data_IF_201439230524
#
_entry.id   IF_201439230524
#
_cell.length_a   1.000
_cell.length_b   1.000
_cell.length_c   1.000
_cell.angle_alpha   90.00
_cell.angle_beta   90.00
_cell.angle_gamma   90.00
#
_symmetry.space_group_name_H-M   'P 1'
#
loop_
_entity.id
_entity.type
_entity.pdbx_description
1 polymer ?
#
# COMPACT_ATOMS: atom_id res chain seq x y z
N UNK A 1 2.34 3.92 -8.48
CA UNK A 1 2.25 2.85 -8.03
C UNK A 1 2.03 3.36 -6.50
N UNK A 2 1.61 2.79 -5.12
CA UNK A 2 1.81 3.37 -4.00
C UNK A 2 3.00 2.28 -3.33
N UNK A 3 3.72 3.15 -2.45
CA UNK A 3 4.61 2.51 -1.36
C UNK A 3 4.16 2.60 -0.29
N UNK A 4 3.28 3.10 0.24
CA UNK A 4 2.89 3.43 1.59
C UNK A 4 1.22 3.22 1.56
N UNK A 5 0.63 3.98 2.48
CA UNK A 5 -0.71 3.95 2.55
C UNK A 5 -1.23 5.08 1.79
N UNK A 6 -2.45 3.99 1.07
CA UNK A 6 -3.05 5.17 0.34
C UNK A 6 -4.87 5.37 0.35
N UNK A 7 -4.97 7.07 1.04
CA UNK A 7 -5.89 7.36 1.58
C UNK A 7 -7.13 7.13 -0.14
N UNK A 8 -8.21 6.77 -0.27
CA UNK A 8 -9.08 6.67 -1.27
C UNK A 8 -9.74 8.08 -0.99
N UNK A 9 -10.68 8.22 -2.42
CA UNK A 9 -10.92 9.22 -3.12
C UNK A 9 -12.29 9.17 -3.13
N UNK A 10 -13.62 9.81 -3.37
CA UNK A 10 -14.89 9.47 -4.17
C UNK A 10 -14.40 9.44 -5.37
N UNK A 11 -13.55 10.02 -6.17
CA UNK A 11 -13.03 9.93 -7.47
C UNK A 11 -12.72 8.28 -8.13
N UNK A 12 -12.08 7.52 -7.04
CA UNK A 12 -11.08 6.71 -7.30
C UNK A 12 -12.40 5.27 -7.47
N UNK A 13 -13.99 5.75 -6.53
CA UNK A 13 -14.75 4.75 -7.24
C UNK A 13 -15.74 5.03 -8.76
N UNK A 14 -15.55 5.63 -9.32
CA UNK A 14 -16.08 6.43 -10.69
C UNK A 14 -17.74 6.10 -10.24
N UNK A 15 -17.83 7.01 -9.30
CA UNK A 15 -19.58 6.68 -8.87
C UNK A 15 -20.37 7.50 -10.31
N UNK A 16 -20.81 6.43 -10.77
CA UNK A 16 -22.32 7.62 -11.53
C UNK A 16 -23.89 6.89 -11.59
N UNK A 17 -24.77 7.25 -11.14
CA UNK A 17 -26.22 7.07 -10.82
C UNK A 17 -27.46 7.26 -12.15
N UNK A 18 -28.04 7.09 -12.74
CA UNK A 18 -28.96 6.81 -13.63
C UNK A 18 -30.00 8.15 -13.10
N UNK A 19 -30.37 7.92 -11.47
CA UNK A 19 -31.07 9.59 -10.80
C UNK A 19 -30.23 10.05 -10.99
N UNK A 20 -30.77 11.42 -11.60
CA UNK A 20 -30.21 12.70 -12.11
C UNK A 20 -30.04 13.57 -10.48
N UNK A 21 -28.97 13.55 -9.67
CA UNK A 21 -28.71 14.33 -8.28
C UNK A 21 -28.53 13.28 -7.77
N UNK A 22 -28.53 11.76 -7.81
CA UNK A 22 -27.87 11.04 -6.52
C UNK A 22 -26.39 10.98 -6.21
N UNK A 23 -25.65 11.02 -5.35
CA UNK A 23 -24.19 11.14 -4.86
C UNK A 23 -23.45 10.07 -3.91
N UNK A 24 -22.65 9.71 -4.07
CA UNK A 24 -21.74 8.52 -3.41
C UNK A 24 -22.27 8.92 -2.20
N UNK A 25 -22.80 7.95 -1.79
CA UNK A 25 -22.88 7.93 -0.15
C UNK A 25 -22.00 6.39 0.80
N UNK A 26 -21.20 6.02 -0.21
CA UNK A 26 -20.07 5.33 0.67
C UNK A 26 -20.06 4.08 -0.12
N UNK A 27 -19.23 2.66 0.17
CA UNK A 27 -19.23 1.33 -0.25
C UNK A 27 -19.50 0.52 0.67
N UNK A 28 -19.92 -0.58 0.11
CA UNK A 28 -19.60 -1.80 0.60
C UNK A 28 -18.91 -2.59 0.60
N UNK A 29 -17.76 -3.54 1.01
CA UNK A 29 -16.99 -4.33 0.82
C UNK A 29 -17.12 -5.71 0.78
N UNK A 30 -17.09 -6.20 -0.89
CA UNK A 30 -17.56 -7.39 -0.79
C UNK A 30 -16.44 -9.15 -0.95
N UNK A 31 -15.50 -8.36 -1.30
CA UNK A 31 -14.23 -9.17 -0.85
C UNK A 31 -12.78 -8.07 -0.16
N UNK A 32 -12.41 -8.59 0.63
CA UNK A 32 -10.47 -8.22 1.33
C UNK A 32 -9.77 -8.59 0.36
N UNK A 33 -8.62 -7.59 0.41
CA UNK A 33 -7.04 -7.81 0.40
C UNK A 33 -6.77 -9.18 1.05
N UNK A 34 -5.93 -10.30 0.18
CA UNK A 34 -5.30 -11.14 1.05
C UNK A 34 -4.37 -10.87 2.18
N UNK A 35 -4.61 -10.98 3.27
CA UNK A 35 -3.83 -10.64 4.68
C UNK A 35 -2.05 -10.63 4.67
N UNK A 36 -1.84 -11.02 3.24
CA UNK A 36 -0.47 -11.00 3.18
C UNK A 36 0.05 -9.70 2.31
N UNK A 37 -0.78 -8.97 1.23
CA UNK A 37 -0.94 -8.14 0.78
C UNK A 37 -1.10 -7.05 1.06
N UNK A 38 -2.14 -6.76 2.17
CA UNK A 38 -2.34 -5.57 2.54
C UNK A 38 -4.08 -5.29 3.87
N UNK A 39 -3.71 -4.13 4.42
CA UNK A 39 -5.25 -4.05 5.23
C UNK A 39 -6.19 -3.02 4.61
N UNK A 40 -7.25 -2.98 4.64
CA UNK A 40 -8.76 -1.65 4.47
C UNK A 40 -9.08 -1.14 6.04
N UNK A 41 -9.10 -0.24 5.79
CA UNK A 41 -9.41 0.65 7.35
C UNK A 41 -10.26 1.60 7.00
N UNK A 42 -11.60 1.73 7.28
CA UNK A 42 -12.26 2.96 7.60
C UNK A 42 -12.72 3.12 8.24
N UNK A 43 -12.28 5.10 8.75
CA UNK A 43 -12.47 5.79 9.84
C UNK A 43 -11.32 5.15 10.59
N UNK A 44 -10.14 4.91 10.75
CA UNK A 44 -9.49 4.19 11.42
C UNK A 44 -10.01 2.56 12.10
N UNK A 45 -10.60 2.17 11.71
CA UNK A 45 -11.01 0.35 11.71
C UNK A 45 -10.64 -0.18 10.57
N UNK A 46 -10.40 -1.23 11.25
CA UNK A 46 -10.19 -2.75 10.27
C UNK A 46 -11.46 -3.26 10.18
N UNK A 47 -11.50 -2.85 8.35
CA UNK A 47 -12.68 -4.20 7.83
C UNK A 47 -11.97 -5.60 7.53
N UNK A 48 -12.04 -5.96 8.98
CA UNK A 48 -11.88 -7.49 8.73
C UNK A 48 -12.74 -8.71 8.19
N UNK A 49 -14.22 -8.01 7.33
CA UNK A 49 -14.67 -8.94 7.20
C UNK A 49 -15.93 -8.06 5.64
N UNK A 50 -15.99 -9.01 5.03
CA UNK A 50 -17.03 -9.32 3.51
C UNK A 50 -18.05 -8.48 4.35
N UNK A 51 -18.81 -7.47 3.25
CA UNK A 51 -20.23 -7.00 3.59
C UNK A 51 -19.85 -5.71 4.36
N UNK A 52 -18.72 -5.28 5.28
CA UNK A 52 -18.72 -4.07 5.99
C UNK A 52 -18.49 -2.88 5.42
N UNK A 53 -19.48 -2.34 5.73
CA UNK A 53 -20.08 -0.92 4.73
C UNK A 53 -19.33 0.17 5.33
N UNK A 54 -18.60 0.90 4.47
CA UNK A 54 -17.67 2.90 4.85
C UNK A 54 -18.27 3.73 4.18
N UNK A 55 -18.87 4.45 5.50
CA UNK A 55 -19.87 5.49 4.39
C UNK A 55 -19.06 6.63 3.72
N UNK A 56 -18.18 6.90 4.42
CA UNK A 56 -17.00 8.05 3.59
C UNK A 56 -16.04 7.65 3.24
N UNK A 57 -15.65 7.62 1.84
CA UNK A 57 -14.69 6.64 1.64
C UNK A 57 -12.89 7.35 1.41
N UNK A 58 -13.50 9.21 1.82
CA UNK A 58 -12.08 9.30 1.97
C UNK A 58 -11.59 9.12 3.17
N UNK A 59 -12.43 8.23 4.04
CA UNK A 59 -11.82 7.59 5.34
C UNK A 59 -10.99 6.27 5.10
N UNK A 60 -11.60 5.79 3.64
CA UNK A 60 -10.85 4.58 3.70
C UNK A 60 -9.48 4.43 3.32
N UNK A 61 -8.73 3.19 3.45
CA UNK A 61 -7.28 3.71 3.92
C UNK A 61 -6.79 2.14 3.53
N UNK A 62 -6.04 1.82 2.40
CA UNK A 62 -5.59 0.42 2.24
C UNK A 62 -4.12 0.67 2.78
N UNK A 63 -3.72 -0.07 3.50
CA UNK A 63 -2.41 -0.15 3.97
C UNK A 63 -1.75 -1.11 3.59
N UNK A 64 -0.69 -1.51 2.33
CA UNK A 64 0.31 -2.66 1.90
C UNK A 64 1.16 -3.28 3.38
N UNK A 65 1.02 -4.42 3.18
CA UNK A 65 1.97 -5.41 4.13
C UNK A 65 3.35 -4.63 3.56
N UNK A 66 4.36 -4.52 4.20
CA UNK A 66 5.96 -4.34 3.85
C UNK A 66 6.39 -4.84 3.03
N UNK A 67 7.00 -4.19 1.90
CA UNK A 67 7.51 -4.89 0.46
C UNK A 67 6.48 -4.90 -0.21
N UNK A 68 5.28 -5.28 -0.37
CA UNK A 68 4.55 -5.83 -1.49
C UNK A 68 4.40 -5.08 -2.18
N UNK A 69 5.11 -5.99 -3.40
CA UNK A 69 5.18 -5.75 -4.85
C UNK A 69 3.71 -6.24 -6.09
N UNK A 70 3.26 -5.47 -6.79
CA UNK A 70 2.87 -5.56 -7.68
C UNK A 70 0.74 -5.59 -7.28
N UNK A 71 0.21 -5.78 -8.17
CA UNK A 71 -1.38 -5.32 -7.94
C UNK A 71 -1.90 -6.08 -6.93
N UNK A 72 -3.18 -5.10 -5.84
CA UNK A 72 -2.73 -5.81 -5.11
C UNK A 72 -5.17 -5.71 -5.31
N UNK A 73 -6.22 -6.58 -5.10
CA UNK A 73 -7.28 -6.30 -5.51
C UNK A 73 -8.60 -6.85 -4.72
N UNK A 74 -9.67 -5.78 -4.20
CA UNK A 74 -10.45 -6.26 -3.69
C UNK A 74 -11.89 -5.87 -3.93
N UNK A 75 -13.08 -6.18 -4.14
CA UNK A 75 -14.50 -6.00 -4.81
C UNK A 75 -15.12 -5.08 -3.63
N UNK A 76 -16.06 -4.29 -4.48
CA UNK A 76 -16.85 -3.46 -3.74
C UNK A 76 -18.08 -3.30 -3.88
N UNK A 77 -19.66 -2.79 -3.22
CA UNK A 77 -20.24 -1.94 -4.47
C UNK A 77 -20.85 -0.66 -3.61
N UNK A 78 -21.13 0.26 -4.91
CA UNK A 78 -21.32 1.58 -4.18
C UNK A 78 -22.37 2.20 -3.33
N UNK A 79 -22.62 2.45 -2.83
CA UNK A 79 -24.02 3.29 -2.38
C UNK A 79 -24.88 4.59 -2.96
N UNK A 80 -25.84 4.59 -3.40
CA UNK A 80 -26.08 5.86 -3.72
C UNK A 80 -26.81 6.89 -2.35
N UNK A 81 -26.82 7.71 -2.52
CA UNK A 81 -27.67 8.55 -1.57
C UNK A 81 -29.21 8.49 -1.03
N UNK A 82 -29.70 7.55 -1.19
CA UNK A 82 -30.83 6.70 -1.05
C UNK A 82 -30.68 5.79 -0.23
N UNK A 83 -29.14 5.24 -0.23
CA UNK A 83 -28.42 4.08 0.56
C UNK A 83 -28.85 2.72 -0.36
N UNK A 84 -28.93 2.46 -1.94
CA UNK A 84 -29.41 1.68 -2.96
C UNK A 84 -27.93 0.89 -3.08
N UNK A 85 -27.57 -0.21 -3.02
CA UNK A 85 -26.23 -0.45 -3.81
C UNK A 85 -26.06 -0.98 -4.72
N UNK A 86 -25.20 -0.57 -6.26
CA UNK A 86 -24.79 -0.42 -7.19
C UNK A 86 -25.55 -2.36 -7.45
N UNK A 87 -26.20 -2.61 -8.32
CA UNK A 87 -26.40 -4.10 -8.65
C UNK A 87 -25.10 -5.22 -9.08
N UNK A 88 -24.51 -4.68 -9.25
CA UNK A 88 -23.02 -5.40 -9.48
C UNK A 88 -22.07 -5.22 -8.37
N UNK A 89 -21.01 -5.62 -8.19
CA UNK A 89 -20.20 -5.42 -7.92
C UNK A 89 -18.86 -4.95 -8.54
N UNK A 90 -17.97 -4.23 -7.98
CA UNK A 90 -17.00 -3.43 -8.77
C UNK A 90 -15.61 -4.35 -8.34
N UNK A 91 -14.49 -4.19 -9.69
CA UNK A 91 -13.32 -4.66 -8.81
C UNK A 91 -12.17 -2.93 -8.89
N UNK A 92 -11.51 -3.07 -7.16
CA UNK A 92 -10.50 -2.15 -7.01
C UNK A 92 -9.08 -2.60 -7.33
N UNK A 93 -8.57 -2.19 -7.96
CA UNK A 93 -6.99 -2.75 -8.40
C UNK A 93 -6.28 -1.57 -7.74
N UNK A 94 -5.35 -1.78 -6.47
CA UNK A 94 -4.26 -0.73 -6.18
C UNK A 94 -2.91 -1.21 -6.65
N UNK A 95 -2.53 -0.97 -7.15
CA UNK A 95 -0.83 -0.95 -7.63
C UNK A 95 0.18 -0.58 -7.12
N UNK A 96 0.83 -1.66 -6.22
CA UNK A 96 1.79 -1.34 -4.85
C UNK A 96 3.07 -1.37 -5.50
N UNK A 97 4.09 -0.83 -5.15
CA UNK A 97 5.59 -1.07 -5.60
C UNK A 97 5.92 -0.90 -3.99
N UNK A 98 7.25 -2.06 -4.08
CA UNK A 98 7.92 -2.51 -2.66
C UNK A 98 8.82 -1.20 -2.70
N UNK A 99 8.97 -0.27 -1.71
CA UNK A 99 10.06 0.58 -1.28
C UNK A 99 11.66 -0.11 -1.57
N UNK A 100 11.74 1.21 -2.39
CA UNK A 100 13.53 0.79 -2.52
C UNK A 100 14.62 1.44 -1.33
N UNK A 101 15.19 0.50 -1.18
CA UNK A 101 16.27 0.93 0.18
C UNK A 101 15.80 0.23 1.13
N UNK A 102 14.70 -0.40 1.34
CA UNK A 102 13.55 -0.74 2.63
C UNK A 102 14.25 -2.56 2.67
N UNK A 103 16.40 -2.51 3.29
CA UNK A 103 16.48 -3.90 3.41
C UNK A 103 16.21 -4.94 3.78
N UNK A 104 15.72 -4.29 5.54
CA UNK A 104 15.51 -4.87 6.65
C UNK A 104 14.02 -5.50 6.28
N UNK A 105 13.49 -5.04 4.85
CA UNK A 105 11.75 -5.73 4.96
C UNK A 105 10.97 -4.92 5.81
N UNK A 106 11.03 -4.33 6.27
CA UNK A 106 10.10 -3.60 7.87
C UNK A 106 8.96 -2.60 7.00
N UNK A 107 9.47 -2.35 6.07
CA UNK A 107 8.13 -1.21 5.36
C UNK A 107 9.00 -0.01 5.29
N UNK A 108 10.05 0.83 6.14
CA UNK A 108 10.64 1.89 6.35
C UNK A 108 11.60 2.05 5.71
N UNK A 109 12.26 3.07 5.26
CA UNK A 109 13.53 3.45 4.77
C UNK A 109 14.39 4.16 5.86
N UNK A 110 15.15 3.59 6.51
CA UNK A 110 15.76 3.83 8.45
C UNK A 110 17.18 3.56 8.25
N UNK A 111 17.27 3.82 9.52
CA UNK A 111 19.21 3.71 9.69
C UNK A 111 19.57 2.51 9.85
N UNK A 112 18.30 1.80 10.12
CA UNK A 112 18.53 0.40 10.05
C UNK A 112 18.64 -0.42 8.68
N UNK A 113 18.35 -0.15 7.58
CA UNK A 113 18.59 -0.54 6.58
C UNK A 113 20.17 -0.03 5.97
N UNK A 114 20.27 1.02 6.31
CA UNK A 114 21.99 1.33 6.18
C UNK A 114 23.21 0.47 7.03
N UNK A 115 22.64 0.61 8.35
CA UNK A 115 23.03 -0.55 9.42
C UNK A 115 23.11 -1.92 8.60
N UNK A 116 22.44 -2.20 8.42
CA UNK A 116 22.05 -4.02 7.71
C UNK A 116 22.83 -3.83 6.25
N UNK A 117 22.51 -2.88 5.09
CA UNK A 117 24.00 -2.65 4.04
C UNK A 117 25.06 -2.98 3.90
N UNK A 118 25.29 -2.34 5.28
CA UNK A 118 26.57 -2.12 5.86
C UNK A 118 27.62 -3.87 6.69
N UNK A 119 26.60 -3.98 7.32
CA UNK A 119 26.76 -5.68 7.49
C UNK A 119 26.60 -6.48 6.34
N UNK A 120 26.06 -6.59 5.38
CA UNK A 120 26.12 -7.27 4.07
C UNK A 120 27.30 -7.02 3.23
N UNK A 121 28.07 -5.73 3.79
CA UNK A 121 29.23 -5.50 2.69
C UNK A 121 30.72 -6.16 3.72
N UNK A 122 30.43 -6.20 4.66
CA UNK A 122 31.86 -6.84 5.85
C UNK A 122 31.29 -8.21 5.91
N UNK A 123 30.30 -8.93 5.45
CA UNK A 123 30.12 -10.53 5.67
C UNK A 123 29.16 -10.72 7.07
N UNK A 124 28.80 -9.48 8.01
CA UNK A 124 28.52 -9.78 9.16
C UNK A 124 26.60 -9.35 8.98
N UNK A 125 26.19 -9.46 8.40
CA UNK A 125 24.91 -9.38 8.70
C UNK A 125 24.35 -11.15 9.30
N UNK A 126 23.13 -10.36 10.32
CA UNK A 126 23.03 -11.46 11.15
C UNK A 126 22.06 -12.88 9.97
N UNK A 127 22.45 -13.56 10.57
CA UNK A 127 22.04 -15.14 10.18
C UNK A 127 20.49 -15.00 9.84
N UNK A 128 19.51 -15.05 8.86
CA UNK A 128 18.11 -15.70 8.47
C UNK A 128 17.79 -13.98 8.36
N UNK A 129 18.33 -12.79 8.97
CA UNK A 129 18.19 -11.29 8.05
C UNK A 129 17.26 -11.60 6.74
N UNK A 130 15.83 -11.47 6.91
CA UNK A 130 15.56 -11.02 5.41
C UNK A 130 15.94 -9.81 5.10
N UNK A 131 16.13 -10.25 4.04
CA UNK A 131 16.82 -9.22 3.19
C UNK A 131 16.19 -8.72 1.55
N UNK A 132 15.10 -7.42 1.41
CA UNK A 132 14.32 -6.84 0.40
C UNK A 132 14.79 -6.14 -0.21
N UNK A 133 14.89 -5.72 -1.42
CA UNK A 133 15.20 -3.91 -2.34
C UNK A 133 16.08 -3.63 -2.04
N UNK A 134 17.63 -4.32 -1.75
CA UNK A 134 19.05 -3.92 -1.61
C UNK A 134 19.97 -4.06 -2.47
N UNK A 135 19.46 -3.90 -3.50
CA UNK A 135 19.74 -3.03 -4.88
C UNK A 135 18.48 -1.94 -5.04
N UNK A 136 19.09 -0.47 -4.31
CA UNK A 136 18.80 -0.08 -3.82
C UNK A 136 18.64 1.33 -5.34
N UNK A 137 19.90 1.47 -5.66
CA UNK A 137 20.31 2.45 -6.65
C UNK A 137 20.45 1.46 -8.08
N UNK A 138 19.99 0.26 -8.65
CA UNK A 138 19.53 -0.63 -9.32
C UNK A 138 20.48 -0.81 -10.33
N UNK A 139 22.24 -0.96 -9.76
CA UNK A 139 22.78 -1.46 -10.18
C UNK A 139 23.34 -2.91 -10.34
N UNK A 140 22.43 -3.27 -9.92
CA UNK A 140 22.13 -5.39 -9.54
C UNK A 140 23.43 -5.84 -8.56
N UNK A 141 23.95 -4.65 -7.63
CA UNK A 141 24.42 -5.38 -7.07
C UNK A 141 23.96 -4.88 -5.34
N UNK A 142 24.60 -5.20 -4.33
CA UNK A 142 24.47 -4.83 -3.38
C UNK A 142 25.99 -4.05 -2.63
N UNK A 143 25.98 -3.32 -2.69
CA UNK A 143 26.88 -2.44 -2.69
C UNK A 143 27.27 -0.62 -1.71
N UNK A 144 28.19 -0.13 -2.28
CA UNK A 144 28.33 1.76 -1.11
C UNK A 144 27.52 1.94 -1.73
N UNK A 145 26.89 1.82 -3.13
CA UNK A 145 25.90 2.79 -4.06
C UNK A 145 24.83 2.80 -3.57
N UNK A 146 23.95 1.43 -2.99
CA UNK A 146 22.92 1.15 -2.11
C UNK A 146 22.71 1.81 -0.78
N UNK A 147 23.66 2.16 -0.07
CA UNK A 147 23.88 2.67 1.06
C UNK A 147 24.09 4.48 0.78
N UNK A 148 24.52 4.54 -0.04
CA UNK A 148 24.95 6.31 -0.62
C UNK A 148 23.17 6.92 -0.69
N UNK A 149 22.07 5.51 -1.45
CA UNK A 149 21.37 5.39 -2.04
C UNK A 149 20.15 6.13 -0.87
N UNK A 150 19.88 4.95 0.25
CA UNK A 150 19.64 5.23 1.29
C UNK A 150 19.42 6.39 2.90
N UNK A 151 21.63 6.94 2.39
CA UNK A 151 21.87 8.13 3.05
C UNK A 151 20.95 9.12 2.50
N UNK A 152 21.06 8.92 0.87
CA UNK A 152 20.45 10.50 0.40
C UNK A 152 18.52 10.48 1.07
N UNK A 153 18.05 9.65 0.91
CA UNK A 153 16.52 9.06 1.21
C UNK A 153 16.20 9.51 2.41
N UNK A 154 17.25 9.66 3.52
CA UNK A 154 17.40 10.02 4.93
C UNK A 154 17.59 11.26 4.86
N UNK A 155 18.45 11.54 4.42
CA UNK A 155 18.41 13.17 4.38
C UNK A 155 17.66 14.24 3.64
N UNK A 156 16.74 13.43 2.62
CA UNK A 156 15.73 14.25 2.02
C UNK A 156 16.42 15.00 0.62
N UNK A 157 17.79 13.65 -0.11
CA UNK A 157 18.76 14.99 -1.03
C UNK A 157 18.75 13.52 -1.77
N UNK A 158 17.48 13.00 -2.52
CA UNK A 158 17.75 12.24 -3.43
C UNK A 158 17.73 12.74 -4.91
N UNK A 159 18.58 13.26 -5.68
CA UNK A 159 18.26 13.38 -6.93
C UNK A 159 18.53 12.80 -8.08
#
# INVERSE_FOLDING_TARGET
MINQDYTFTAPDFKFSDVDAGDTLAGIKVETLPAPADGTLKCDSTTIATAGTECADVTKLVFTPVANKDGDVTFTFRVKDSKGNPSLSAYTMTVKVKAKQGDINCDGHVDLKDIVLAFQILIDAAPQGTDICNADADGDKTVGIGDMIFILKELLGTTT
#
